data_IF_973450011881
#
_entry.id   IF_973450011881
#
_cell.length_a   1.000
_cell.length_b   1.000
_cell.length_c   1.000
_cell.angle_alpha   90.00
_cell.angle_beta   90.00
_cell.angle_gamma   90.00
#
_symmetry.space_group_name_H-M   'P 1'
#
loop_
_entity.id
_entity.type
_entity.pdbx_description
1 polymer ?
#
# COMPACT_ATOMS: atom_id res chain seq x y z
N UNK A 1 15.99 10.07 0.42
CA UNK A 1 14.73 11.23 0.18
C UNK A 1 13.67 10.66 -0.48
N UNK A 2 12.46 10.22 0.53
CA UNK A 2 11.25 8.92 -0.24
C UNK A 2 10.57 9.52 -0.94
N UNK A 3 9.98 9.12 -2.18
CA UNK A 3 8.83 9.48 -3.26
C UNK A 3 7.87 10.21 -2.35
N UNK A 4 7.80 9.26 -0.99
CA UNK A 4 6.29 10.06 -0.70
C UNK A 4 6.42 11.50 -0.35
N UNK A 5 7.58 12.11 0.55
CA UNK A 5 8.00 13.21 0.67
C UNK A 5 8.31 14.56 -0.68
N UNK A 6 7.89 14.07 -1.57
CA UNK A 6 8.49 14.68 -2.72
C UNK A 6 7.24 15.17 -3.21
N UNK A 7 6.13 14.36 -3.71
CA UNK A 7 4.76 14.57 -3.82
C UNK A 7 4.10 15.53 -2.42
N UNK A 8 4.50 15.68 -1.34
CA UNK A 8 3.85 16.58 -0.36
C UNK A 8 4.61 17.81 -0.64
N UNK A 9 5.77 18.22 -0.95
CA UNK A 9 6.66 19.44 -0.79
C UNK A 9 5.87 20.44 -1.65
N UNK A 10 4.78 21.45 -1.45
CA UNK A 10 4.46 22.62 -1.49
C UNK A 10 3.17 23.50 -2.16
N UNK A 11 2.18 21.77 -1.96
CA UNK A 11 0.37 22.08 -2.37
C UNK A 11 -0.33 22.70 -1.05
N UNK A 12 -1.24 23.46 -0.86
CA UNK A 12 -2.39 23.71 0.06
C UNK A 12 -2.73 22.25 0.65
N UNK A 13 -3.06 22.57 1.92
CA UNK A 13 -3.41 21.56 2.98
C UNK A 13 -4.04 20.47 2.17
N UNK A 14 -3.05 19.57 1.35
CA UNK A 14 -3.87 18.32 0.76
C UNK A 14 -4.73 17.86 2.15
N UNK A 15 -6.16 17.36 1.72
CA UNK A 15 -7.01 16.56 2.64
C UNK A 15 -6.22 15.27 2.50
N UNK A 16 -5.97 14.74 3.48
CA UNK A 16 -5.22 13.46 3.80
C UNK A 16 -7.03 12.28 4.83
N UNK A 17 -7.06 11.33 3.87
CA UNK A 17 -7.77 10.26 4.92
C UNK A 17 -6.68 9.28 5.17
N UNK A 18 -7.27 8.19 6.03
CA UNK A 18 -7.28 7.23 6.89
C UNK A 18 -7.38 6.08 5.96
N UNK A 19 -6.91 5.09 5.47
CA UNK A 19 -7.31 4.08 4.97
C UNK A 19 -6.83 2.72 5.52
N UNK A 20 -7.68 1.70 6.17
CA UNK A 20 -7.64 0.57 6.79
C UNK A 20 -6.58 -0.17 5.43
N UNK A 21 -5.92 -1.24 6.34
CA UNK A 21 -5.43 -2.13 5.03
C UNK A 21 -4.97 -3.27 6.38
N UNK A 22 -5.63 -4.78 5.84
CA UNK A 22 -5.58 -6.09 6.73
C UNK A 22 -4.50 -6.61 6.19
N UNK A 23 -3.47 -7.26 7.48
CA UNK A 23 -2.22 -7.99 6.17
C UNK A 23 -2.07 -9.46 7.27
N UNK A 24 -2.21 -10.33 6.42
CA UNK A 24 -1.92 -11.81 6.98
C UNK A 24 -0.55 -11.65 6.37
N UNK A 25 0.28 -12.67 7.69
CA UNK A 25 1.94 -13.13 7.35
C UNK A 25 1.78 -14.77 7.82
N UNK A 26 3.12 -14.81 6.45
CA UNK A 26 3.64 -16.63 6.98
C UNK A 26 4.30 -16.50 8.40
N UNK A 27 3.58 -17.53 9.32
CA UNK A 27 3.84 -17.84 10.19
C UNK A 27 5.39 -17.95 10.80
N UNK A 28 5.23 -17.06 11.81
CA UNK A 28 6.84 -17.19 12.58
C UNK A 28 7.12 -15.61 11.71
N UNK A 29 6.42 -15.09 11.34
CA UNK A 29 7.53 -13.12 10.14
C UNK A 29 6.75 -12.41 11.01
N UNK A 30 5.92 -12.35 12.19
CA UNK A 30 5.27 -11.27 12.70
C UNK A 30 5.58 -9.80 12.96
N UNK A 31 7.17 -10.69 13.38
CA UNK A 31 7.92 -9.40 14.59
C UNK A 31 8.94 -8.44 13.41
N UNK A 32 9.08 -9.61 11.76
CA UNK A 32 9.88 -8.65 11.23
C UNK A 32 9.06 -7.69 10.19
N UNK A 33 7.56 -8.50 9.81
CA UNK A 33 7.17 -7.87 9.44
C UNK A 33 6.45 -6.45 9.92
N UNK A 34 6.16 -6.53 10.84
CA UNK A 34 5.74 -5.47 11.92
C UNK A 34 7.47 -3.87 12.10
N UNK A 35 8.43 -4.44 11.79
CA UNK A 35 9.42 -4.19 11.99
C UNK A 35 9.54 -2.95 10.69
N UNK A 36 9.70 -3.88 9.49
CA UNK A 36 9.63 -3.57 8.36
C UNK A 36 8.61 -2.11 8.25
N UNK A 37 7.20 -2.76 8.44
CA UNK A 37 6.31 -1.57 8.07
C UNK A 37 6.23 -0.21 9.27
N UNK A 38 6.47 -0.48 10.05
CA UNK A 38 6.63 1.09 11.03
C UNK A 38 7.80 1.76 10.07
N UNK A 39 8.49 1.31 9.29
CA UNK A 39 9.74 2.13 8.96
C UNK A 39 8.81 2.96 7.63
N UNK A 40 7.65 2.54 6.91
CA UNK A 40 6.64 2.61 5.67
C UNK A 40 6.52 4.06 6.10
N UNK A 41 7.08 5.41 4.66
CA UNK A 41 6.25 6.11 4.89
C UNK A 41 4.59 6.18 4.47
N UNK A 42 3.45 6.64 5.57
CA UNK A 42 2.48 6.79 5.08
C UNK A 42 1.44 6.19 6.00
N UNK A 43 2.60 4.81 6.53
CA UNK A 43 1.96 4.33 8.07
C UNK A 43 1.89 5.37 9.01
N UNK A 44 0.76 5.57 10.02
CA UNK A 44 0.62 6.62 10.74
C UNK A 44 0.22 5.91 12.05
N UNK A 45 -0.53 4.19 12.12
CA UNK A 45 -0.56 3.36 13.22
C UNK A 45 -1.02 1.72 12.74
N UNK A 46 -0.56 0.90 13.22
CA UNK A 46 -0.17 -0.77 13.70
C UNK A 46 -1.16 -1.31 14.76
N UNK A 47 -1.91 -1.99 14.14
CA UNK A 47 -2.41 -2.71 15.41
C UNK A 47 -2.62 -4.46 15.09
N UNK A 48 -1.88 -5.26 16.54
CA UNK A 48 -1.83 -6.39 16.25
C UNK A 48 -3.31 -7.38 16.21
N UNK A 49 -3.87 -8.02 15.60
CA UNK A 49 -5.15 -8.60 15.72
C UNK A 49 -4.99 -10.03 16.54
N UNK A 50 -6.49 -10.11 17.02
CA UNK A 50 -6.04 -11.83 17.41
C UNK A 50 -7.45 -12.15 16.71
N UNK A 51 -6.67 -13.33 15.72
CA UNK A 51 -7.74 -13.89 14.27
C UNK A 51 -7.40 -14.25 13.45
N UNK A 52 -8.04 -14.16 12.08
CA UNK A 52 -7.73 -14.58 10.85
C UNK A 52 -6.73 -13.80 10.37
N UNK A 53 -6.52 -12.23 10.91
CA UNK A 53 -5.33 -11.33 10.36
C UNK A 53 -4.50 -11.10 11.29
N UNK A 54 -3.12 -10.84 11.06
CA UNK A 54 -2.32 -10.15 12.33
C UNK A 54 -2.11 -9.13 12.45
N UNK A 55 -2.38 -7.72 11.18
CA UNK A 55 -2.11 -7.16 11.93
C UNK A 55 -3.32 -6.10 10.98
N UNK A 56 -4.01 -4.49 11.71
CA UNK A 56 -4.37 -3.42 10.57
C UNK A 56 -3.70 -2.96 10.58
N UNK A 57 -3.07 -1.82 9.53
CA UNK A 57 -2.27 -0.62 9.16
C UNK A 57 -3.51 0.17 8.62
N UNK A 58 -3.43 1.38 9.61
CA UNK A 58 -3.90 2.67 9.36
C UNK A 58 -2.51 3.56 8.56
N UNK A 59 -3.42 3.80 6.93
CA UNK A 59 -2.39 4.36 6.19
C UNK A 59 -2.91 6.00 5.30
N UNK A 60 -2.32 7.09 5.31
CA UNK A 60 -2.68 7.85 5.17
C UNK A 60 -2.44 8.41 3.49
N UNK A 61 -3.47 8.34 2.57
CA UNK A 61 -3.63 8.39 1.48
C UNK A 61 -4.31 10.07 1.01
N UNK A 62 -3.34 10.53 0.36
CA UNK A 62 -3.72 11.87 -0.46
C UNK A 62 -5.22 12.15 -1.17
N UNK A 63 -6.15 12.77 -0.61
CA UNK A 63 -7.32 13.04 -1.40
C UNK A 63 -7.20 14.07 -2.62
N UNK A 64 -6.88 13.58 -3.42
CA UNK A 64 -6.62 14.57 -4.96
C UNK A 64 -6.98 14.14 -5.99
N UNK A 65 -7.98 12.89 -5.82
CA UNK A 65 -8.48 12.70 -7.16
C UNK A 65 -7.80 10.92 -7.57
N UNK A 66 -6.76 10.61 -7.27
CA UNK A 66 -5.78 9.30 -7.90
C UNK A 66 -5.84 8.20 -6.29
N UNK A 67 -7.04 8.60 -5.05
CA UNK A 67 -7.10 7.66 -4.06
C UNK A 67 -6.52 6.59 -3.75
N UNK A 68 -7.53 5.49 -5.27
CA UNK A 68 -7.26 4.43 -5.20
C UNK A 68 -5.87 4.38 -6.18
N UNK A 69 -5.04 4.79 -6.25
CA UNK A 69 -4.07 4.47 -7.50
C UNK A 69 -3.19 4.40 -6.20
N UNK A 70 -2.82 5.15 -5.69
CA UNK A 70 -2.07 5.66 -4.01
C UNK A 70 -2.15 4.56 -3.25
N UNK A 71 -3.45 3.94 -3.01
CA UNK A 71 -3.60 2.66 -2.20
C UNK A 71 -2.89 1.53 -2.86
N UNK A 72 -2.74 1.58 -4.33
CA UNK A 72 -2.57 0.12 -4.93
C UNK A 72 -1.47 0.49 -5.02
N UNK A 73 -0.49 1.52 -4.54
CA UNK A 73 0.84 2.11 -4.71
C UNK A 73 1.46 1.01 -3.46
N UNK A 74 0.77 1.60 -2.62
CA UNK A 74 1.63 1.50 -0.78
C UNK A 74 0.98 0.27 -1.15
N UNK A 75 0.00 -0.37 -1.14
CA UNK A 75 -0.27 -2.15 -1.34
C UNK A 75 0.94 -3.02 -2.21
N UNK A 76 1.65 -2.25 -3.12
CA UNK A 76 2.40 -2.91 -4.28
C UNK A 76 3.76 -3.10 -3.06
N UNK A 77 4.40 -1.89 -2.54
CA UNK A 77 5.38 -1.68 -1.67
C UNK A 77 5.31 -2.26 -0.53
N UNK A 78 4.34 -2.64 -0.02
CA UNK A 78 3.75 -3.72 1.08
C UNK A 78 3.94 -5.09 1.16
N UNK A 79 3.68 -5.24 -0.18
CA UNK A 79 3.70 -6.57 -0.60
C UNK A 79 5.08 -6.79 -0.89
N UNK A 80 6.24 -6.05 -1.40
CA UNK A 80 7.74 -6.32 -0.98
C UNK A 80 8.26 -6.97 -0.33
N UNK A 81 7.72 -6.56 1.37
CA UNK A 81 8.02 -7.20 2.68
C UNK A 81 8.16 -8.55 2.60
N UNK A 82 9.39 -9.32 2.70
CA UNK A 82 9.16 -10.48 3.02
C UNK A 82 8.54 -11.29 4.61
N UNK A 83 7.80 -12.50 4.43
CA UNK A 83 6.51 -12.79 5.24
C UNK A 83 5.18 -12.30 5.21
N UNK A 84 4.79 -11.44 4.35
CA UNK A 84 3.24 -11.03 3.99
C UNK A 84 3.34 -12.02 3.21
N UNK A 85 1.94 -12.75 3.73
CA UNK A 85 1.29 -13.41 2.37
C UNK A 85 0.15 -13.07 2.12
N UNK A 86 -1.04 -12.22 2.56
CA UNK A 86 -2.13 -11.46 2.16
C UNK A 86 -2.32 -9.77 2.67
N UNK A 87 -2.58 -9.75 1.82
CA UNK A 87 -2.84 -8.10 1.78
C UNK A 87 -4.46 -7.47 1.82
N UNK A 88 -5.01 -6.76 2.53
CA UNK A 88 -6.47 -6.29 1.90
C UNK A 88 -6.83 -5.27 2.08
N UNK A 89 -8.01 -4.41 1.36
CA UNK A 89 -8.20 -3.09 2.06
C UNK A 89 -9.75 -3.35 1.86
N UNK A 90 -10.26 -2.59 2.37
CA UNK A 90 -11.78 -2.52 1.99
C UNK A 90 -12.19 -1.68 0.57
N UNK A 91 -11.54 -0.73 0.14
CA UNK A 91 -11.41 0.04 -0.63
C UNK A 91 -11.10 -0.39 -2.25
N UNK A 92 -9.77 -1.74 -1.91
CA UNK A 92 -10.02 -2.40 -2.94
C UNK A 92 -10.60 -3.85 -3.35
N UNK A 93 -11.33 -3.70 -4.43
CA UNK A 93 -11.98 -4.43 -5.06
C UNK A 93 -11.70 -5.97 -4.43
N UNK A 94 -10.32 -6.98 -4.61
CA UNK A 94 -9.87 -7.69 -4.56
C UNK A 94 -8.48 -8.66 -3.22
N UNK A 95 -8.74 -9.58 -2.75
CA UNK A 95 -7.90 -10.19 -2.00
C UNK A 95 -6.61 -10.40 -3.03
N UNK A 96 -5.38 -9.65 -2.61
CA UNK A 96 -4.16 -9.44 -3.47
C UNK A 96 -2.88 -9.75 -2.88
N UNK A 97 -2.65 -11.29 -3.26
CA UNK A 97 -1.31 -11.73 -2.74
C UNK A 97 -0.40 -10.72 -3.70
N UNK A 98 0.77 -10.33 -2.75
CA UNK A 98 1.66 -9.65 -3.14
C UNK A 98 2.07 -9.61 -4.97
N UNK A 99 1.89 -10.51 -5.31
CA UNK A 99 2.52 -10.84 -6.51
C UNK A 99 1.56 -10.09 -7.86
N UNK A 100 0.35 -10.16 -7.35
CA UNK A 100 -0.60 -9.59 -8.83
C UNK A 100 -0.14 -8.01 -8.36
N UNK A 101 -0.04 -6.73 -7.33
CA UNK A 101 0.21 -5.85 -7.81
C UNK A 101 1.22 -5.41 -8.55
N UNK A 102 2.35 -6.28 -9.21
CA UNK A 102 3.33 -5.92 -9.70
C UNK A 102 2.76 -6.13 -11.30
N UNK A 103 1.99 -7.38 -11.28
CA UNK A 103 1.06 -7.30 -12.66
C UNK A 103 0.25 -6.03 -12.88
N UNK A 104 -0.45 -5.83 -12.00
CA UNK A 104 -1.54 -4.14 -12.31
C UNK A 104 -0.37 -3.29 -12.84
N UNK A 105 0.62 -2.80 -12.07
CA UNK A 105 1.32 -1.79 -12.51
C UNK A 105 2.45 -1.80 -13.94
N UNK A 106 2.60 -3.12 -14.14
CA UNK A 106 3.35 -3.69 -15.68
C UNK A 106 2.12 -3.17 -16.56
N UNK A 107 1.07 -3.76 -15.92
CA UNK A 107 -0.16 -3.28 -17.46
C UNK A 107 -0.73 -1.61 -17.28
N UNK A 108 -0.52 -0.90 -16.17
CA UNK A 108 -0.59 0.42 -16.72
C UNK A 108 0.33 1.33 -17.42
N UNK A 109 1.76 0.81 -16.75
CA UNK A 109 3.11 0.93 -17.81
C UNK A 109 2.50 1.07 -18.73
N UNK A 110 2.69 -0.59 -19.24
CA UNK A 110 2.31 -0.62 -20.88
C UNK A 110 0.76 -0.16 -21.54
N UNK A 111 -0.11 0.25 -20.41
CA UNK A 111 -1.02 0.71 -21.35
C UNK A 111 -0.89 2.61 -21.53
N UNK A 112 0.13 3.09 -20.60
CA UNK A 112 0.27 4.29 -20.56
C UNK A 112 1.82 4.22 -21.70
N UNK A 113 2.39 3.51 -22.15
CA UNK A 113 3.51 3.44 -23.11
C UNK A 113 2.45 3.23 -24.55
N UNK A 114 1.68 2.79 -24.78
CA UNK A 114 0.88 2.61 -25.84
C UNK A 114 0.07 3.59 -26.54
N UNK A 115 0.11 4.49 -25.58
CA UNK A 115 -0.95 5.62 -25.99
C UNK A 115 0.01 7.16 -26.27
N UNK A 116 1.73 7.03 -26.41
CA UNK A 116 2.76 7.84 -27.17
C UNK A 116 3.41 7.63 -28.85
N UNK A 117 2.54 6.63 -29.08
CA UNK A 117 2.71 6.12 -30.55
C UNK A 117 1.70 6.00 -31.51
N UNK A 118 1.08 7.86 -32.26
CA UNK A 118 0.24 8.09 -32.85
C UNK A 118 1.58 9.25 -33.35
#
# INVERSE_FOLDING_TARGET
MSLFSKLFKGKKRLKIKAFPILIKTIPHSEWYVWHEITMMDGVYNIYPLLGEWDFILMVNIPLDGYERYHLYYFCYWLGKIKGISYIYSLDLPELLPPQKFAKFFREIENSSNSSISQ
#
